data_IF_331826405491
#
_entry.id   IF_331826405491
#
_cell.length_a   1.000
_cell.length_b   1.000
_cell.length_c   1.000
_cell.angle_alpha   90.00
_cell.angle_beta   90.00
_cell.angle_gamma   90.00
#
_symmetry.space_group_name_H-M   'P 1'
#
loop_
_entity.id
_entity.type
_entity.pdbx_description
1 polymer ?
#
# COMPACT_ATOMS: atom_id res chain seq x y z
N UNK A 1 0.95 -6.93 12.08
CA UNK A 1 1.06 -7.70 12.91
C UNK A 1 1.42 -9.19 12.51
N UNK A 2 2.49 -9.70 13.36
CA UNK A 2 3.24 -11.12 13.48
C UNK A 2 2.03 -11.79 14.21
N UNK A 3 1.74 -12.74 13.38
CA UNK A 3 0.54 -13.94 14.46
C UNK A 3 1.68 -14.61 14.74
N UNK A 4 1.94 -14.38 16.13
CA UNK A 4 2.58 -15.22 17.80
C UNK A 4 1.34 -15.78 17.90
N UNK A 5 0.45 -15.94 17.74
CA UNK A 5 -0.89 -16.60 18.02
C UNK A 5 0.02 -18.49 18.81
N UNK A 6 -0.23 -18.86 17.00
CA UNK A 6 -0.19 -20.02 17.13
C UNK A 6 1.32 -20.67 17.79
N UNK A 7 2.44 -20.00 17.74
CA UNK A 7 3.53 -20.69 18.15
C UNK A 7 3.47 -20.77 19.72
N UNK A 8 3.18 -19.77 20.41
CA UNK A 8 2.54 -19.82 21.86
C UNK A 8 1.70 -20.60 22.18
N UNK A 9 0.41 -20.95 21.58
CA UNK A 9 -0.56 -21.82 21.73
C UNK A 9 -0.10 -22.79 21.65
N UNK A 10 0.79 -23.46 21.00
CA UNK A 10 1.18 -25.10 20.71
C UNK A 10 2.87 -25.56 21.33
N UNK A 11 3.26 -24.35 21.95
CA UNK A 11 4.69 -24.82 23.11
C UNK A 11 5.93 -24.79 21.42
N UNK A 12 5.56 -24.37 20.72
CA UNK A 12 6.68 -24.18 19.25
C UNK A 12 6.43 -25.67 19.05
N UNK A 13 5.94 -26.68 19.11
CA UNK A 13 5.38 -28.22 18.58
C UNK A 13 4.90 -28.20 16.86
N UNK A 14 4.43 -26.97 16.95
CA UNK A 14 3.67 -26.80 15.43
C UNK A 14 4.68 -25.84 15.01
N UNK A 15 5.40 -26.02 13.73
CA UNK A 15 6.47 -25.01 12.47
C UNK A 15 5.45 -24.38 12.05
N UNK A 16 4.20 -23.75 12.36
CA UNK A 16 4.02 -22.85 11.61
C UNK A 16 3.16 -21.75 12.37
N UNK A 17 4.21 -20.46 11.91
CA UNK A 17 3.53 -19.04 11.65
C UNK A 17 4.63 -17.81 11.48
N UNK A 18 4.75 -17.62 10.18
CA UNK A 18 5.49 -16.39 9.78
C UNK A 18 4.69 -15.76 8.74
N UNK A 19 3.57 -15.07 8.57
CA UNK A 19 2.85 -14.93 7.69
C UNK A 19 3.06 -13.38 6.80
N UNK A 20 4.06 -12.83 6.27
CA UNK A 20 4.67 -11.88 5.85
C UNK A 20 5.08 -11.26 6.30
N UNK A 21 5.98 -10.26 5.16
CA UNK A 21 7.09 -9.54 5.49
C UNK A 21 8.68 -9.62 5.90
N UNK A 22 8.69 -11.20 5.16
CA UNK A 22 10.65 -11.44 5.21
C UNK A 22 11.07 -11.13 3.93
N UNK A 23 12.23 -9.84 3.61
CA UNK A 23 12.73 -9.31 3.34
C UNK A 23 14.25 -10.27 3.69
N UNK A 24 15.29 -10.14 2.31
CA UNK A 24 16.82 -9.68 3.00
C UNK A 24 17.09 -9.50 3.70
N UNK A 25 16.97 -8.45 4.53
CA UNK A 25 17.20 -8.15 6.06
C UNK A 25 16.71 -8.54 7.37
N UNK A 26 16.06 -9.51 7.33
CA UNK A 26 15.51 -10.30 8.14
C UNK A 26 15.30 -12.11 8.35
N UNK A 27 15.50 -12.66 6.93
CA UNK A 27 15.15 -13.94 6.41
C UNK A 27 16.04 -14.91 7.48
N UNK A 28 17.52 -14.60 7.27
CA UNK A 28 18.37 -15.36 8.19
C UNK A 28 17.49 -15.21 10.25
N UNK A 29 16.96 -14.28 10.25
CA UNK A 29 16.75 -14.33 11.82
C UNK A 29 15.56 -14.86 12.19
N UNK A 30 14.27 -15.09 10.78
CA UNK A 30 13.28 -16.02 10.70
C UNK A 30 14.09 -17.35 10.95
N UNK A 31 15.26 -17.85 9.83
CA UNK A 31 15.57 -19.12 9.92
C UNK A 31 15.92 -19.48 11.16
N UNK A 32 16.57 -19.01 12.39
CA UNK A 32 17.43 -18.68 13.06
C UNK A 32 15.86 -19.37 14.05
N UNK A 33 15.06 -19.10 13.89
CA UNK A 33 13.98 -19.38 14.89
C UNK A 33 13.33 -20.65 14.98
N UNK A 34 13.24 -21.73 13.91
CA UNK A 34 12.82 -22.79 13.52
C UNK A 34 11.90 -22.91 12.70
N UNK A 35 11.96 -21.44 11.57
CA UNK A 35 10.32 -21.59 11.05
C UNK A 35 10.40 -21.80 9.47
N UNK A 36 10.47 -22.62 9.02
CA UNK A 36 11.26 -22.93 7.87
C UNK A 36 10.01 -22.92 6.88
N UNK A 37 9.12 -23.54 7.42
CA UNK A 37 7.66 -23.95 6.16
C UNK A 37 7.04 -23.18 5.23
N UNK A 38 6.67 -21.87 5.70
CA UNK A 38 5.83 -21.23 4.86
C UNK A 38 6.27 -19.68 5.57
N UNK A 39 8.13 -18.92 4.97
CA UNK A 39 8.00 -17.44 5.47
C UNK A 39 7.32 -16.94 3.51
N UNK A 40 6.43 -15.86 3.53
CA UNK A 40 6.28 -15.30 1.91
C UNK A 40 6.87 -13.95 2.30
N UNK A 41 7.52 -13.64 1.04
CA UNK A 41 8.30 -12.55 0.36
C UNK A 41 7.28 -11.33 -0.60
N UNK A 42 6.42 -11.83 -0.59
CA UNK A 42 5.10 -10.71 -1.52
C UNK A 42 5.70 -9.49 -1.61
N UNK A 43 5.57 -9.35 -0.47
CA UNK A 43 5.80 -7.25 -0.62
C UNK A 43 7.61 -7.25 -0.57
N UNK A 44 8.61 -7.97 -0.13
CA UNK A 44 9.25 -7.72 -1.34
C UNK A 44 9.64 -7.63 -2.58
N UNK A 45 9.11 -8.57 -3.37
CA UNK A 45 9.29 -9.08 -4.60
C UNK A 45 8.41 -8.00 -5.20
N UNK A 46 7.35 -7.58 -4.93
CA UNK A 46 6.64 -6.25 -5.10
C UNK A 46 7.16 -4.67 -5.19
N UNK A 47 8.55 -5.10 -4.52
CA UNK A 47 9.52 -3.84 -4.78
C UNK A 47 10.47 -3.91 -5.87
N UNK A 48 10.81 -2.50 -7.03
CA UNK A 48 12.08 -2.83 -7.40
C UNK A 48 12.86 -3.40 -6.96
N UNK A 49 13.45 -4.00 -7.92
CA UNK A 49 14.72 -5.40 -7.80
C UNK A 49 14.49 -6.22 -6.57
N UNK A 50 13.37 -5.99 -6.27
CA UNK A 50 12.51 -7.43 -5.47
C UNK A 50 13.25 -8.91 -6.09
N UNK A 51 13.40 -8.69 -7.23
CA UNK A 51 13.70 -10.59 -7.85
C UNK A 51 14.88 -10.80 -7.86
N UNK A 52 15.85 -9.41 -8.18
CA UNK A 52 17.43 -9.89 -7.90
C UNK A 52 17.76 -10.05 -6.06
N UNK A 53 17.11 -9.73 -5.13
CA UNK A 53 17.62 -9.51 -3.94
C UNK A 53 17.21 -11.26 -3.33
N UNK A 54 16.42 -12.18 -4.39
CA UNK A 54 15.83 -13.24 -3.84
C UNK A 54 17.33 -13.97 -4.29
N UNK A 55 18.27 -13.90 -5.31
CA UNK A 55 19.54 -14.21 -5.14
C UNK A 55 20.51 -14.12 -3.85
N UNK A 56 20.34 -13.61 -3.58
CA UNK A 56 20.87 -13.06 -2.30
C UNK A 56 20.62 -13.81 -0.81
N UNK A 57 19.62 -13.74 -0.85
CA UNK A 57 18.48 -14.38 0.04
C UNK A 57 18.64 -15.84 -0.02
N UNK A 58 18.85 -16.89 -0.86
CA UNK A 58 18.48 -18.02 -1.34
C UNK A 58 20.31 -18.31 -0.44
N UNK A 59 21.30 -17.50 -1.39
CA UNK A 59 22.74 -17.87 -0.53
C UNK A 59 22.60 -17.66 0.84
N UNK A 60 21.95 -17.09 1.41
CA UNK A 60 21.83 -16.43 2.97
C UNK A 60 21.24 -17.73 3.75
N UNK A 61 20.13 -18.17 3.17
CA UNK A 61 19.53 -19.18 3.29
C UNK A 61 20.10 -21.12 3.21
N UNK A 62 21.19 -21.08 2.08
CA UNK A 62 22.01 -22.10 2.56
C UNK A 62 23.28 -21.97 3.25
N UNK A 63 23.26 -20.80 4.06
CA UNK A 63 24.54 -20.92 4.97
C UNK A 63 24.06 -21.11 6.00
N UNK A 64 22.47 -21.12 6.24
CA UNK A 64 21.96 -20.88 7.63
C UNK A 64 21.71 -22.92 8.11
N UNK A 65 22.23 -22.74 9.21
CA UNK A 65 21.48 -23.98 10.01
C UNK A 65 20.85 -24.39 10.17
N UNK A 66 19.29 -23.18 10.16
CA UNK A 66 18.05 -23.68 10.65
C UNK A 66 17.49 -24.79 9.68
N UNK A 67 17.84 -25.29 8.68
CA UNK A 67 16.94 -26.56 8.04
C UNK A 67 16.73 -27.36 8.50
N UNK A 68 17.89 -27.71 9.94
CA UNK A 68 17.83 -28.91 10.99
C UNK A 68 17.09 -28.58 12.09
N UNK A 69 16.43 -27.67 12.47
CA UNK A 69 15.61 -27.32 13.79
C UNK A 69 14.06 -27.68 13.07
N UNK A 70 13.40 -29.10 14.23
CA UNK A 70 12.56 -29.85 13.93
C UNK A 70 11.45 -28.94 15.45
N UNK A 71 11.59 -27.68 15.66
CA UNK A 71 11.26 -27.15 17.16
C UNK A 71 11.02 -25.68 16.76
N UNK A 72 10.53 -24.85 16.99
CA UNK A 72 10.07 -23.42 16.97
C UNK A 72 10.94 -22.83 18.28
N UNK A 73 11.82 -21.50 18.30
CA UNK A 73 12.23 -20.98 19.13
C UNK A 73 11.08 -20.14 19.52
N UNK A 74 10.50 -19.77 20.72
CA UNK A 74 9.38 -18.93 21.10
C UNK A 74 9.93 -17.57 21.47
N UNK A 75 11.10 -17.71 21.86
CA UNK A 75 11.54 -16.48 22.97
C UNK A 75 12.29 -15.71 21.59
N UNK A 76 13.41 -16.18 21.30
CA UNK A 76 14.02 -15.55 19.96
C UNK A 76 12.64 -15.15 19.09
N UNK A 77 12.11 -15.95 18.84
CA UNK A 77 10.68 -14.98 17.92
C UNK A 77 9.91 -14.00 18.55
N UNK A 78 9.68 -14.02 19.53
CA UNK A 78 9.29 -12.64 20.34
C UNK A 78 10.13 -11.22 20.38
N UNK A 79 11.30 -12.12 20.54
CA UNK A 79 12.57 -10.50 19.90
C UNK A 79 12.26 -10.39 18.90
N UNK A 80 12.30 -11.19 17.86
CA UNK A 80 12.39 -10.60 16.63
C UNK A 80 11.08 -9.86 16.09
N UNK A 81 9.93 -10.44 16.84
CA UNK A 81 8.65 -9.96 16.63
C UNK A 81 8.52 -7.92 17.25
N UNK A 82 9.24 -8.27 18.38
CA UNK A 82 9.68 -7.02 19.18
C UNK A 82 10.80 -5.92 18.23
N UNK A 83 11.73 -6.15 18.01
CA UNK A 83 12.46 -6.06 16.59
C UNK A 83 11.80 -5.38 15.12
N UNK A 84 10.96 -6.10 14.64
CA UNK A 84 10.22 -5.83 13.73
C UNK A 84 9.41 -4.73 13.40
N UNK A 85 9.07 -4.48 14.82
CA UNK A 85 8.14 -3.34 14.56
C UNK A 85 9.38 -1.94 14.72
N UNK A 86 10.13 -2.07 15.46
CA UNK A 86 11.46 -0.65 15.69
C UNK A 86 12.25 -0.66 14.11
N UNK A 87 12.09 -1.65 13.45
CA UNK A 87 13.37 -1.76 12.36
C UNK A 87 12.84 -0.32 11.25
N UNK A 88 14.10 0.27 10.88
CA UNK A 88 14.08 1.52 10.31
C UNK A 88 13.54 1.16 8.23
N UNK A 89 13.59 -0.63 8.51
CA UNK A 89 13.03 -0.86 6.92
C UNK A 89 11.45 -0.87 7.05
N UNK A 90 10.89 -1.16 8.28
CA UNK A 90 9.45 -1.43 8.43
C UNK A 90 8.59 0.13 8.67
N UNK A 91 8.87 0.87 8.90
CA UNK A 91 8.94 2.16 8.82
C UNK A 91 8.48 3.03 7.89
N UNK A 92 7.30 3.14 7.95
CA UNK A 92 6.54 3.80 6.36
C UNK A 92 6.85 5.29 6.33
N UNK A 93 7.98 5.87 6.42
CA UNK A 93 8.53 7.09 6.56
C UNK A 93 7.80 8.10 5.31
N UNK A 94 6.86 7.67 4.30
CA UNK A 94 6.49 8.05 3.29
C UNK A 94 5.10 8.18 3.02
N UNK A 95 4.25 8.30 3.98
CA UNK A 95 2.19 8.31 4.30
C UNK A 95 2.70 9.89 4.71
N UNK A 96 2.95 10.50 3.37
CA UNK A 96 2.05 12.36 3.73
C UNK A 96 0.86 11.86 4.44
N UNK A 97 1.18 13.47 5.35
CA UNK A 97 -0.02 13.30 6.17
C UNK A 97 -1.37 13.94 6.09
N UNK A 98 -1.08 14.27 4.43
CA UNK A 98 -2.29 14.80 3.56
C UNK A 98 -3.51 13.78 3.43
N UNK A 99 -4.23 13.47 4.79
CA UNK A 99 -5.28 13.13 4.42
C UNK A 99 -6.63 13.40 3.95
N UNK A 100 -6.74 12.57 2.41
CA UNK A 100 -7.71 12.85 1.58
C UNK A 100 -8.88 13.01 2.00
N UNK A 101 -9.24 14.00 2.36
CA UNK A 101 -11.14 13.79 3.60
C UNK A 101 -12.33 14.69 2.81
N UNK A 102 -13.12 13.88 2.60
CA UNK A 102 -14.47 14.20 1.66
C UNK A 102 -15.46 15.14 2.55
N UNK A 103 -15.00 15.27 3.72
CA UNK A 103 -15.70 16.07 4.78
C UNK A 103 -17.20 15.70 5.07
N UNK A 104 -17.50 14.54 4.44
CA UNK A 104 -18.78 13.92 4.87
C UNK A 104 -19.02 12.49 5.03
N UNK A 105 -19.90 12.54 5.73
CA UNK A 105 -19.86 11.10 6.46
C UNK A 105 -20.41 10.09 5.53
N UNK A 106 -19.24 9.02 4.70
CA UNK A 106 -19.65 7.95 3.71
C UNK A 106 -20.80 7.08 3.81
N UNK A 107 -21.96 6.72 2.74
CA UNK A 107 -22.88 5.97 3.20
C UNK A 107 -22.21 4.55 3.04
N UNK A 108 -23.11 4.03 4.10
CA UNK A 108 -22.91 2.49 4.17
C UNK A 108 -22.22 1.46 3.01
N UNK A 109 -23.03 1.51 1.94
CA UNK A 109 -23.09 1.01 0.42
C UNK A 109 -22.00 1.74 -0.42
N UNK A 110 -21.67 2.78 -0.29
CA UNK A 110 -21.05 3.57 -1.36
C UNK A 110 -19.53 4.00 -0.39
N UNK A 111 -18.45 2.98 -0.75
CA UNK A 111 -16.85 3.47 -0.06
C UNK A 111 -16.11 4.64 -0.85
N UNK A 112 -16.22 4.88 -1.88
CA UNK A 112 -15.64 5.64 -2.95
C UNK A 112 -16.62 6.59 -3.26
N UNK A 113 -16.48 7.94 -2.69
CA UNK A 113 -17.05 8.89 -3.13
C UNK A 113 -15.48 9.92 -3.67
N UNK A 114 -15.50 10.01 -5.08
CA UNK A 114 -14.02 10.84 -5.53
C UNK A 114 -14.22 12.52 -5.26
N UNK A 115 -12.88 12.63 -4.56
CA UNK A 115 -13.15 14.33 -3.61
C UNK A 115 -13.12 15.18 -4.81
N UNK A 116 -12.41 14.39 -6.13
CA UNK A 116 -12.67 15.65 -7.27
C UNK A 116 -14.07 16.21 -7.82
N UNK A 117 -15.43 15.02 -7.31
CA UNK A 117 -16.83 15.32 -7.42
C UNK A 117 -17.73 16.20 -6.47
N UNK A 118 -17.01 15.95 -5.39
CA UNK A 118 -17.16 16.92 -4.32
C UNK A 118 -16.57 18.36 -4.09
N UNK A 119 -15.12 18.23 -4.37
CA UNK A 119 -14.39 20.01 -4.84
C UNK A 119 -15.35 20.21 -5.79
N UNK A 120 -16.34 19.78 -7.26
CA UNK A 120 -16.83 20.58 -8.07
C UNK A 120 -18.22 21.24 -7.39
N UNK A 121 -18.15 22.46 -8.11
CA UNK A 121 -19.16 23.61 -7.27
C UNK A 121 -20.78 22.74 -8.14
N UNK A 122 -20.30 21.85 -9.84
CA UNK A 122 -21.36 21.86 -9.96
C UNK A 122 -21.64 19.86 -10.22
N UNK A 123 -20.98 19.69 -9.43
CA UNK A 123 -20.68 17.75 -8.88
C UNK A 123 -20.88 17.22 -10.11
N UNK A 124 -19.49 17.60 -11.33
CA UNK A 124 -19.57 16.32 -12.83
C UNK A 124 -18.67 15.35 -11.92
N UNK A 125 -19.11 14.31 -12.95
CA UNK A 125 -18.64 12.69 -12.84
C UNK A 125 -17.00 13.22 -13.50
N UNK A 126 -16.44 13.29 -12.96
CA UNK A 126 -14.96 13.66 -13.37
C UNK A 126 -14.32 12.08 -13.49
N UNK A 127 -14.40 11.04 -12.72
CA UNK A 127 -13.80 9.74 -12.98
C UNK A 127 -14.23 9.26 -13.75
N UNK A 128 -15.88 9.24 -14.64
CA UNK A 128 -16.51 8.18 -15.45
C UNK A 128 -15.90 8.76 -16.95
N UNK A 129 -15.98 10.70 -16.80
CA UNK A 129 -15.60 11.14 -18.62
C UNK A 129 -14.29 10.63 -18.38
N UNK A 130 -13.42 10.69 -17.50
CA UNK A 130 -11.70 10.58 -17.72
C UNK A 130 -11.57 8.83 -17.61
N UNK A 131 -12.20 8.03 -17.40
CA UNK A 131 -12.10 6.82 -17.91
C UNK A 131 -12.58 6.59 -19.30
N UNK A 132 -14.01 7.35 -19.75
CA UNK A 132 -14.23 7.23 -21.08
C UNK A 132 -13.39 7.57 -22.29
N UNK A 133 -12.52 8.65 -21.61
CA UNK A 133 -11.45 9.27 -22.34
C UNK A 133 -10.14 8.65 -22.54
N UNK A 134 -9.99 7.65 -21.60
CA UNK A 134 -9.26 6.43 -21.62
C UNK A 134 -9.35 5.28 -22.73
N UNK A 135 -10.85 4.96 -22.81
CA UNK A 135 -11.12 4.46 -23.65
C UNK A 135 -11.31 4.63 -24.86
N UNK A 136 -11.24 5.99 -25.17
CA UNK A 136 -11.08 6.67 -26.79
C UNK A 136 -12.34 7.47 -26.66
N UNK A 137 -13.40 6.65 -25.96
CA UNK A 137 -14.62 7.03 -26.37
C UNK A 137 -15.21 8.61 -25.98
N UNK A 138 -14.72 9.60 -26.77
CA UNK A 138 -14.54 10.93 -27.03
C UNK A 138 -16.02 11.84 -26.92
N UNK A 139 -17.02 11.03 -27.99
CA UNK A 139 -18.43 11.49 -27.41
C UNK A 139 -18.96 11.42 -26.76
N UNK A 140 -18.98 9.97 -26.03
CA UNK A 140 -19.35 9.63 -24.98
C UNK A 140 -19.09 10.23 -23.67
N UNK A 141 -17.67 10.67 -23.44
CA UNK A 141 -17.35 11.85 -22.69
C UNK A 141 -17.51 13.00 -22.64
N UNK A 142 -17.95 13.81 -23.90
CA UNK A 142 -18.47 14.75 -23.83
C UNK A 142 -20.04 15.26 -23.44
N UNK A 143 -20.55 13.75 -24.09
CA UNK A 143 -22.43 13.99 -23.69
C UNK A 143 -22.56 13.94 -21.78
N UNK A 144 -21.79 12.84 -21.83
CA UNK A 144 -21.58 12.94 -20.32
C UNK A 144 -21.67 14.34 -19.12
N UNK A 145 -20.24 14.94 -20.11
CA UNK A 145 -20.06 16.38 -19.72
C UNK A 145 -21.47 17.10 -19.84
N UNK A 146 -21.98 17.32 -20.56
CA UNK A 146 -23.32 18.14 -21.23
C UNK A 146 -24.47 17.93 -20.41
N UNK A 147 -24.42 16.76 -19.67
CA UNK A 147 -25.45 16.56 -18.85
C UNK A 147 -25.51 16.90 -17.70
N UNK A 148 -24.36 17.95 -16.84
CA UNK A 148 -24.49 18.47 -15.78
C UNK A 148 -23.87 19.53 -16.36
N UNK A 149 -23.10 20.33 -17.45
CA UNK A 149 -22.56 21.32 -17.88
C UNK A 149 -22.80 21.64 -19.16
N UNK A 150 -23.75 23.03 -19.32
CA UNK A 150 -24.24 23.49 -20.62
C UNK A 150 -22.86 23.62 -21.42
N UNK A 151 -22.20 24.72 -20.45
CA UNK A 151 -20.96 25.14 -21.18
C UNK A 151 -19.40 24.72 -20.54
N UNK A 152 -19.28 23.40 -21.05
CA UNK A 152 -17.78 22.79 -21.17
C UNK A 152 -16.99 23.57 -21.39
N UNK A 153 -16.83 24.22 -22.97
CA UNK A 153 -15.51 24.89 -22.93
C UNK A 153 -15.40 26.28 -22.62
N UNK A 154 -16.49 26.98 -21.98
CA UNK A 154 -16.33 28.10 -21.35
C UNK A 154 -15.68 27.89 -19.27
N UNK A 155 -16.56 27.01 -18.93
CA UNK A 155 -16.26 26.65 -17.51
C UNK A 155 -14.67 26.02 -17.44
N UNK A 156 -14.48 25.22 -18.82
CA UNK A 156 -13.06 24.56 -18.65
C UNK A 156 -11.69 25.50 -18.53
N UNK A 157 -12.24 26.63 -19.39
CA UNK A 157 -11.30 27.75 -19.48
C UNK A 157 -11.38 28.62 -17.88
N UNK A 158 -12.76 29.16 -17.84
CA UNK A 158 -12.66 30.44 -16.38
C UNK A 158 -12.37 29.46 -14.81
N UNK A 159 -13.09 27.77 -14.91
CA UNK A 159 -13.25 26.82 -13.70
C UNK A 159 -11.39 27.67 -12.79
N UNK A 160 -11.31 27.80 -11.90
CA UNK A 160 -10.38 27.89 -10.40
C UNK A 160 -9.83 26.52 -10.61
N UNK A 161 -10.46 25.38 -10.94
CA UNK A 161 -10.12 23.96 -11.01
C UNK A 161 -9.81 23.14 -9.69
N UNK A 162 -10.42 23.55 -8.82
CA UNK A 162 -10.38 23.19 -7.21
C UNK A 162 -10.62 21.55 -7.09
N UNK A 163 -11.45 21.16 -7.96
CA UNK A 163 -11.33 19.30 -8.52
C UNK A 163 -9.58 18.79 -8.28
N UNK A 164 -8.60 19.73 -9.63
CA UNK A 164 -7.40 19.26 -9.47
C UNK A 164 -6.49 19.15 -8.30
N UNK A 165 -6.85 20.53 -7.65
CA UNK A 165 -5.92 20.38 -6.20
C UNK A 165 -6.44 19.68 -5.14
N UNK A 166 -7.22 19.11 -5.25
CA UNK A 166 -8.08 17.71 -4.41
C UNK A 166 -7.13 16.51 -4.99
N UNK A 167 -7.33 16.43 -5.95
CA UNK A 167 -6.62 14.80 -6.66
C UNK A 167 -4.69 15.17 -5.95
N UNK A 168 -4.52 16.25 -6.93
CA UNK A 168 -2.97 16.37 -6.31
C UNK A 168 -2.26 16.84 -5.21
N UNK A 169 -3.35 17.23 -3.92
CA UNK A 169 -2.88 17.01 -2.39
C UNK A 169 -2.27 16.12 -1.69
N UNK A 170 -2.24 14.86 -2.51
CA UNK A 170 -2.23 13.64 -2.21
C UNK A 170 -0.44 13.23 -2.99
N UNK A 171 0.16 14.51 -3.68
CA UNK A 171 1.82 14.37 -4.05
C UNK A 171 2.31 15.74 -4.27
N UNK A 172 1.84 16.97 -4.55
CA UNK A 172 2.60 18.10 -4.87
C UNK A 172 2.80 18.91 -4.13
N UNK A 173 2.38 19.39 -2.98
CA UNK A 173 2.37 20.27 -2.14
C UNK A 173 3.67 20.51 -1.37
N UNK A 174 4.92 19.73 -1.96
CA UNK A 174 6.44 19.39 -1.79
C UNK A 174 7.47 20.44 -2.52
N UNK A 175 6.87 20.83 -3.70
CA UNK A 175 7.91 21.62 -4.90
C UNK A 175 7.99 22.64 -4.20
N UNK A 176 7.34 24.02 -3.79
CA UNK A 176 6.96 25.62 -3.94
C UNK A 176 6.92 26.37 -2.95
N UNK A 177 7.58 25.47 -2.17
CA UNK A 177 8.18 26.30 -0.53
C UNK A 177 9.46 25.86 -0.14
N UNK A 178 10.43 26.11 -1.06
CA UNK A 178 11.84 26.31 -0.77
C UNK A 178 12.08 27.71 -1.86
N UNK A 179 11.95 28.91 -1.26
CA UNK A 179 12.68 29.72 -1.54
C UNK A 179 12.39 30.97 -0.59
#
# INVERSE_FOLDING_TARGET
MLPLFFPRAFDGKLPISYSGGASQLNIREIFATGIHSRSTMATDLLKPGGYLRLSECMRELEQSDGWKMTQVDVTRLNALAEKAVSMAYTQKHWKPNDRIDVGEKLPLTDCYVAPCVTACAIKQDIPEYIRLMGEQRYADALELIYQRNALPAITGHICDHQCQYKLYSSGLRQRTSHS
#
